data_IF_136741631057
#
_entry.id   IF_136741631057
#
_cell.length_a   1.000
_cell.length_b   1.000
_cell.length_c   1.000
_cell.angle_alpha   90.00
_cell.angle_beta   90.00
_cell.angle_gamma   90.00
#
_symmetry.space_group_name_H-M   'P 1'
#
loop_
_entity.id
_entity.type
_entity.pdbx_description
1 polymer ?
#
# COMPACT_ATOMS: atom_id res chain seq x y z
N UNK A 1 36.34 10.55 -19.20
CA UNK A 1 34.88 11.44 -18.75
C UNK A 1 33.93 9.96 -18.25
N UNK A 2 33.77 9.73 -16.99
CA UNK A 2 33.19 8.65 -16.72
C UNK A 2 32.16 9.65 -15.46
N UNK A 3 30.58 8.76 -16.14
CA UNK A 3 28.96 9.35 -15.47
C UNK A 3 29.37 8.47 -14.05
N UNK A 4 29.36 9.34 -13.04
CA UNK A 4 29.07 8.40 -12.02
C UNK A 4 27.49 8.43 -11.95
N UNK A 5 27.16 7.38 -11.69
CA UNK A 5 25.47 6.69 -11.77
C UNK A 5 24.88 7.38 -10.70
N UNK A 6 24.11 8.58 -10.39
CA UNK A 6 23.51 8.39 -9.62
C UNK A 6 22.90 7.54 -8.69
N UNK A 7 23.81 7.47 -7.45
CA UNK A 7 23.41 6.49 -6.44
C UNK A 7 22.45 6.79 -5.97
N UNK A 8 21.54 6.29 -6.13
CA UNK A 8 19.81 6.10 -4.95
C UNK A 8 20.24 6.85 -3.43
N UNK A 9 19.74 7.86 -3.34
CA UNK A 9 19.76 8.76 -1.65
C UNK A 9 19.55 7.40 -1.08
N UNK A 10 20.16 8.08 0.14
CA UNK A 10 19.97 7.38 1.18
C UNK A 10 18.74 7.12 1.55
N UNK A 11 18.02 6.05 1.94
CA UNK A 11 17.21 6.15 2.58
C UNK A 11 16.99 6.84 4.12
N UNK A 12 16.68 8.21 4.54
CA UNK A 12 16.67 8.24 5.36
C UNK A 12 15.41 7.97 6.29
N UNK A 13 14.61 7.74 5.53
CA UNK A 13 13.36 6.88 6.16
C UNK A 13 12.92 5.77 6.85
N UNK A 14 13.79 4.83 6.44
CA UNK A 14 13.70 3.46 6.77
C UNK A 14 13.28 3.51 8.41
N UNK A 15 12.01 3.11 8.70
CA UNK A 15 11.75 2.44 9.90
C UNK A 15 10.64 3.64 10.05
N UNK A 16 10.17 4.22 9.40
CA UNK A 16 9.27 5.71 9.78
C UNK A 16 8.05 4.76 9.78
N UNK A 17 7.22 3.53 9.31
CA UNK A 17 6.52 2.85 9.18
C UNK A 17 6.96 1.74 9.89
N UNK A 18 6.13 0.90 10.67
CA UNK A 18 6.48 -0.08 11.60
C UNK A 18 5.17 -1.43 11.30
N UNK A 19 5.69 -2.21 10.73
CA UNK A 19 4.20 -2.84 10.43
C UNK A 19 3.43 -3.69 11.81
N UNK A 20 2.59 -3.32 11.96
CA UNK A 20 1.78 -3.68 13.46
C UNK A 20 0.81 -5.00 12.54
N UNK A 21 0.21 -5.22 11.71
CA UNK A 21 -0.56 -5.96 11.16
C UNK A 21 -0.49 -6.42 10.06
N UNK A 22 0.05 -7.80 9.45
CA UNK A 22 0.02 -8.22 8.11
C UNK A 22 -1.14 -8.48 7.28
N UNK A 23 -0.86 -7.98 6.08
CA UNK A 23 -2.56 -8.35 5.07
C UNK A 23 -3.29 -9.38 5.43
N UNK A 24 -4.68 -8.56 5.97
CA UNK A 24 -5.73 -9.54 6.28
C UNK A 24 -6.67 -8.93 5.97
N UNK A 25 -8.35 -9.58 5.60
CA UNK A 25 -9.66 -9.14 5.15
C UNK A 25 -10.17 -8.88 6.63
N UNK A 26 -9.21 -8.81 7.54
CA UNK A 26 -10.09 -8.50 9.12
C UNK A 26 -9.30 -8.11 10.24
N UNK A 27 -8.73 -6.64 9.70
CA UNK A 27 -7.88 -6.15 10.83
C UNK A 27 -8.45 -6.39 12.58
N UNK A 28 -7.43 -6.44 13.45
CA UNK A 28 -8.22 -6.19 14.45
C UNK A 28 -7.30 -5.57 15.33
N UNK A 29 -6.21 -4.42 15.11
CA UNK A 29 -5.86 -3.83 15.98
C UNK A 29 -6.07 -2.88 15.66
N UNK A 30 -7.34 -2.02 14.51
CA UNK A 30 -7.72 -1.17 14.87
C UNK A 30 -9.02 -1.14 14.00
N UNK A 31 -10.34 -0.51 14.28
CA UNK A 31 -11.54 -0.09 13.66
C UNK A 31 -11.51 0.62 12.52
N UNK A 32 -11.38 -0.34 11.24
CA UNK A 32 -10.96 0.44 9.59
C UNK A 32 -13.29 0.56 9.67
N UNK A 33 -14.15 0.23 10.06
CA UNK A 33 -15.41 0.23 9.85
C UNK A 33 -15.67 1.22 9.68
N UNK A 34 -15.26 2.91 10.05
CA UNK A 34 -16.14 3.91 9.70
C UNK A 34 -15.15 4.85 8.80
N UNK A 35 -13.60 4.06 7.92
CA UNK A 35 -13.52 4.36 7.01
C UNK A 35 -13.86 4.06 5.84
N UNK A 36 -14.22 2.35 5.74
CA UNK A 36 -14.81 1.61 5.37
C UNK A 36 -16.07 2.42 4.35
N UNK A 37 -16.49 2.30 5.46
CA UNK A 37 -18.08 3.32 5.08
C UNK A 37 -18.09 4.65 4.41
N UNK A 38 -17.10 5.57 4.92
CA UNK A 38 -16.90 6.52 4.37
C UNK A 38 -16.14 6.08 2.54
N UNK A 39 -15.47 5.24 2.54
CA UNK A 39 -14.85 4.79 1.30
C UNK A 39 -15.76 4.42 0.14
N UNK A 40 -16.74 3.67 0.75
CA UNK A 40 -17.86 2.96 -0.12
C UNK A 40 -19.03 4.05 -0.58
N UNK A 41 -18.87 5.31 -0.19
CA UNK A 41 -19.48 6.42 -1.26
C UNK A 41 -18.99 6.57 -2.26
N UNK A 42 -17.83 6.57 -2.27
CA UNK A 42 -16.91 7.15 -3.19
C UNK A 42 -16.10 5.61 -4.50
N UNK A 43 -16.69 4.88 -3.68
CA UNK A 43 -16.26 3.36 -4.43
C UNK A 43 -17.25 2.67 -4.70
N UNK A 44 -18.05 1.79 -6.01
CA UNK A 44 -19.34 1.30 -5.62
C UNK A 44 -18.90 0.09 -5.59
N UNK A 45 -17.39 -0.22 -6.38
CA UNK A 45 -16.78 -1.74 -6.41
C UNK A 45 -16.48 -2.24 -4.82
N UNK A 46 -16.20 -1.04 -3.89
CA UNK A 46 -15.58 -1.38 -2.82
C UNK A 46 -16.51 -1.96 -1.75
N UNK A 47 -17.91 -1.88 -1.45
CA UNK A 47 -18.96 -2.75 -0.39
C UNK A 47 -19.00 -4.04 -1.19
N UNK A 48 -18.97 -4.68 -2.43
CA UNK A 48 -19.06 -5.99 -3.11
C UNK A 48 -18.03 -6.29 -2.82
N UNK A 49 -17.10 -5.93 -2.37
CA UNK A 49 -15.91 -6.52 -2.42
C UNK A 49 -15.38 -7.16 -0.48
N UNK A 50 -15.55 -5.77 -0.34
CA UNK A 50 -15.82 -6.09 1.26
C UNK A 50 -16.40 -7.68 1.97
N UNK A 51 -17.95 -7.24 1.28
CA UNK A 51 -18.63 -8.39 1.73
C UNK A 51 -17.82 -9.67 1.41
N UNK A 52 -17.49 -9.82 0.10
CA UNK A 52 -16.44 -11.12 -0.68
C UNK A 52 -16.01 -11.53 -0.06
N UNK A 53 -14.97 -10.56 0.83
CA UNK A 53 -13.75 -10.79 1.48
C UNK A 53 -12.32 -10.48 0.30
N UNK A 54 -12.44 -9.84 -0.51
CA UNK A 54 -11.79 -9.61 -1.52
C UNK A 54 -10.73 -8.44 -1.26
N UNK A 55 -10.98 -7.65 -0.48
CA UNK A 55 -10.01 -6.67 0.55
C UNK A 55 -9.77 -7.10 1.02
N UNK A 56 -7.89 -6.73 1.24
CA UNK A 56 -7.10 -6.74 2.36
C UNK A 56 -6.20 -5.87 2.85
N UNK A 57 -6.04 -5.40 4.15
CA UNK A 57 -5.44 -4.69 5.12
C UNK A 57 -4.29 -4.56 6.22
N UNK A 58 -3.73 -3.82 5.33
CA UNK A 58 -2.04 -3.88 6.21
C UNK A 58 -1.93 -3.16 6.85
N UNK A 59 -1.43 -3.05 8.06
CA UNK A 59 -1.41 -1.75 9.20
C UNK A 59 -0.40 -1.39 9.55
N UNK A 60 0.14 -0.04 9.46
CA UNK A 60 1.14 0.32 9.70
C UNK A 60 1.08 1.20 11.35
N UNK A 61 2.17 1.32 12.12
CA UNK A 61 2.35 2.36 12.89
C UNK A 61 3.41 3.31 12.30
N UNK A 62 3.37 5.20 12.64
CA UNK A 62 3.89 5.73 11.97
C UNK A 62 4.52 6.32 13.07
N UNK A 63 5.96 6.08 12.86
CA UNK A 63 7.23 6.33 14.21
C UNK A 63 8.03 7.27 14.05
N UNK A 64 8.10 7.48 12.77
CA UNK A 64 8.66 9.14 11.99
C UNK A 64 8.18 10.38 12.03
N UNK A 65 8.56 11.27 11.59
CA UNK A 65 7.69 12.50 11.27
C UNK A 65 7.00 12.28 10.30
N UNK A 66 5.95 13.45 9.83
CA UNK A 66 5.23 13.18 8.46
C UNK A 66 5.88 13.22 7.06
N UNK A 67 6.56 13.72 7.26
CA UNK A 67 7.59 13.70 5.74
C UNK A 67 8.27 12.21 5.28
N UNK A 68 8.77 11.81 6.48
CA UNK A 68 9.40 10.04 6.60
C UNK A 68 8.27 9.41 6.52
N UNK A 69 7.07 9.50 7.27
CA UNK A 69 6.47 8.69 6.94
C UNK A 69 5.33 8.77 5.22
N UNK A 70 5.13 9.93 4.87
CA UNK A 70 4.40 9.93 3.80
C UNK A 70 5.69 9.38 2.61
N UNK A 71 7.01 9.69 2.60
CA UNK A 71 8.11 9.10 1.87
C UNK A 71 7.95 7.23 1.75
N UNK A 72 8.17 6.65 2.99
CA UNK A 72 7.88 5.58 3.04
C UNK A 72 6.29 4.80 2.66
N UNK A 73 5.29 5.64 2.70
CA UNK A 73 4.07 5.46 2.03
C UNK A 73 4.28 5.33 0.56
N UNK A 74 4.71 6.74 0.42
CA UNK A 74 4.71 6.66 -1.20
C UNK A 74 5.74 5.33 -1.52
N UNK A 75 6.86 5.47 -1.48
CA UNK A 75 7.94 3.82 -2.01
C UNK A 75 6.95 3.00 -1.73
N UNK A 76 6.23 2.17 -0.21
CA UNK A 76 5.84 1.33 -0.99
C UNK A 76 4.47 0.84 -1.86
N UNK A 77 3.66 2.16 -1.58
CA UNK A 77 2.69 2.07 -2.97
C UNK A 77 3.32 2.07 -4.16
N UNK A 78 4.13 2.87 -4.34
CA UNK A 78 5.04 2.54 -5.86
C UNK A 78 5.49 0.94 -5.80
N UNK A 79 6.39 0.70 -4.96
CA UNK A 79 6.60 -1.17 -4.72
C UNK A 79 5.45 -2.05 -5.18
N UNK A 80 4.31 -1.69 -4.38
CA UNK A 80 2.75 -2.56 -5.03
C UNK A 80 2.46 -2.39 -6.66
N UNK A 81 2.30 -1.11 -7.22
CA UNK A 81 1.76 -0.57 -8.06
C UNK A 81 2.78 -1.68 -9.15
N UNK A 82 3.99 -1.36 -9.29
CA UNK A 82 5.41 -2.05 -9.64
C UNK A 82 5.36 -3.77 -9.63
N UNK A 83 4.61 -4.12 -8.73
CA UNK A 83 4.91 -5.70 -8.64
C UNK A 83 3.20 -6.25 -9.43
N UNK A 84 2.35 -5.19 -9.03
CA UNK A 84 0.85 -5.10 -10.36
C UNK A 84 1.36 -5.34 -11.47
N UNK A 85 2.35 -4.56 -12.33
CA UNK A 85 2.18 -4.41 -13.50
C UNK A 85 2.35 -5.65 -14.13
N UNK A 86 2.91 -6.18 -14.15
CA UNK A 86 3.18 -7.10 -15.24
C UNK A 86 1.72 -8.45 -15.09
N UNK A 87 0.83 -8.00 -14.04
CA UNK A 87 -0.07 -9.03 -14.14
C UNK A 87 -1.34 -8.28 -15.07
N UNK A 88 -1.35 -6.75 -14.79
CA UNK A 88 -1.77 -5.72 -15.81
C UNK A 88 -1.70 -5.71 -16.98
N UNK A 89 -0.16 -6.37 -17.48
CA UNK A 89 0.17 -6.04 -18.70
C UNK A 89 -0.09 -7.26 -19.35
N UNK A 90 -0.25 -8.46 -19.03
CA UNK A 90 -1.11 -9.77 -19.88
C UNK A 90 -2.37 -9.58 -20.04
N UNK A 91 -2.38 -9.90 -21.63
CA UNK A 91 -3.27 -10.24 -22.44
C UNK A 91 -4.26 -11.06 -21.71
N UNK A 92 -5.46 -10.56 -20.90
CA UNK A 92 -6.45 -11.10 -20.22
C UNK A 92 -7.04 -12.17 -20.95
N UNK A 93 -7.10 -13.11 -21.38
CA UNK A 93 -7.26 -14.19 -22.03
C UNK A 93 -6.81 -15.71 -22.74
N UNK A 94 -5.10 -15.80 -22.31
CA UNK A 94 -4.81 -17.03 -23.20
C UNK A 94 -4.36 -17.50 -21.46
N UNK A 95 -5.33 -18.82 -21.42
CA UNK A 95 -4.97 -20.04 -20.94
C UNK A 95 -4.38 -20.88 -21.72
#
# INVERSE_FOLDING_TARGET
MTTVGAGAAPRLTVGALRLVEASTARPRSVDISHYARQMTAHCPYLAPSLRRGLTTWTVYQADGDAEAVEAELFHAGARAAEWLRPLLTRPHGLL
#
